data_IF_152130392359
#
_entry.id   IF_152130392359
#
_cell.length_a   1.000
_cell.length_b   1.000
_cell.length_c   1.000
_cell.angle_alpha   90.00
_cell.angle_beta   90.00
_cell.angle_gamma   90.00
#
_symmetry.space_group_name_H-M   'P 1'
#
loop_
_entity.id
_entity.type
_entity.pdbx_description
1 polymer ?
#
# COMPACT_ATOMS: atom_id res chain seq x y z
N UNK A 1 -3.56 -16.05 14.37
CA UNK A 1 -3.42 -14.96 15.14
C UNK A 1 -2.20 -14.54 15.05
N UNK A 2 -1.89 -13.17 15.54
CA UNK A 2 -0.58 -12.76 15.68
C UNK A 2 -0.25 -11.96 16.95
N UNK A 3 1.08 -11.72 17.21
CA UNK A 3 1.25 -10.82 18.78
C UNK A 3 0.43 -9.58 18.78
N UNK A 4 -0.01 -9.00 17.62
CA UNK A 4 -0.77 -7.88 17.37
C UNK A 4 -2.04 -8.16 17.11
N UNK A 5 -2.58 -8.98 17.48
CA UNK A 5 -4.05 -9.46 17.24
C UNK A 5 -4.74 -9.99 15.80
N UNK A 6 -5.75 -9.65 15.41
CA UNK A 6 -6.41 -10.55 14.16
C UNK A 6 -5.67 -9.84 12.76
N UNK A 7 -5.67 -10.30 12.09
CA UNK A 7 -5.53 -9.99 10.46
C UNK A 7 -6.90 -9.44 10.32
N UNK A 8 -6.61 -7.99 9.13
CA UNK A 8 -8.59 -7.95 8.79
C UNK A 8 -9.26 -8.98 8.07
N UNK A 9 -9.14 -10.04 7.74
CA UNK A 9 -9.72 -11.03 7.42
C UNK A 9 -8.94 -12.66 7.09
N UNK A 10 -9.43 -13.65 6.71
CA UNK A 10 -8.44 -14.89 6.41
C UNK A 10 -7.83 -14.79 5.38
N UNK A 11 -6.18 -14.81 5.05
CA UNK A 11 -5.67 -14.89 3.60
C UNK A 11 -6.11 -16.16 2.65
N UNK A 12 -6.24 -16.11 1.91
CA UNK A 12 -6.80 -16.72 0.58
C UNK A 12 -5.55 -17.37 -0.20
N UNK A 13 -5.23 -18.45 -0.12
CA UNK A 13 -4.00 -19.39 -0.85
C UNK A 13 -4.48 -19.74 -2.11
N UNK A 14 -4.01 -19.48 -3.52
CA UNK A 14 -4.16 -20.03 -4.74
C UNK A 14 -3.16 -19.87 -5.17
N UNK A 15 -3.27 -21.17 -6.42
CA UNK A 15 -2.13 -20.70 -7.34
C UNK A 15 -2.01 -20.65 -9.06
N UNK A 16 -1.60 -19.49 -9.44
CA UNK A 16 -1.50 -18.89 -10.61
C UNK A 16 -0.48 -19.03 -11.14
N UNK A 17 -0.14 -19.82 -12.90
CA UNK A 17 0.97 -20.75 -13.29
C UNK A 17 1.83 -21.12 -12.17
N UNK A 18 1.62 -22.05 -11.57
CA UNK A 18 2.21 -23.38 -10.92
C UNK A 18 3.01 -22.52 -9.72
N UNK A 19 2.83 -21.03 -9.57
CA UNK A 19 3.03 -20.14 -8.33
C UNK A 19 2.31 -19.96 -7.06
N UNK A 20 3.04 -20.55 -5.70
CA UNK A 20 1.29 -19.75 -4.90
C UNK A 20 1.18 -18.36 -4.73
N UNK A 21 -0.11 -17.74 -5.04
CA UNK A 21 -0.18 -16.11 -4.74
C UNK A 21 -1.47 -16.22 -3.30
N UNK A 22 -1.28 -15.46 -2.61
CA UNK A 22 -1.92 -15.46 -1.40
C UNK A 22 -2.75 -13.96 -1.51
N UNK A 23 -3.51 -14.12 -1.08
CA UNK A 23 -5.13 -12.61 -1.22
C UNK A 23 -5.04 -12.10 0.21
N UNK A 24 -5.10 -11.24 0.57
CA UNK A 24 -5.33 -10.10 1.91
C UNK A 24 -6.79 -9.20 1.48
N UNK A 25 -7.50 -9.36 2.00
CA UNK A 25 -8.67 -8.19 2.00
C UNK A 25 -8.60 -7.53 3.15
N UNK A 26 -7.61 -6.27 2.79
CA UNK A 26 -7.21 -5.08 4.07
C UNK A 26 -8.12 -4.24 4.89
N UNK A 27 -9.71 -4.26 4.03
CA UNK A 27 -10.76 -3.67 4.72
C UNK A 27 -11.80 -4.72 4.68
N UNK A 28 -11.30 -6.54 4.74
CA UNK A 28 -12.30 -7.21 5.10
C UNK A 28 -13.26 -7.50 3.60
N UNK A 29 -13.63 -8.65 3.79
CA UNK A 29 -14.36 -8.60 2.78
C UNK A 29 -15.81 -8.28 2.87
N UNK A 30 -16.26 -7.79 1.96
CA UNK A 30 -17.41 -6.56 2.27
C UNK A 30 -17.07 -5.50 2.54
N UNK A 31 -15.74 -4.53 2.93
CA UNK A 31 -15.24 -3.30 3.23
C UNK A 31 -15.48 -2.76 4.25
N UNK A 32 -15.82 -3.60 5.24
CA UNK A 32 -16.23 -3.35 6.70
C UNK A 32 -15.23 -2.11 7.29
N UNK A 33 -14.04 -2.27 7.34
CA UNK A 33 -13.10 -2.08 8.35
C UNK A 33 -12.49 -0.80 7.66
N UNK A 34 -12.56 0.43 8.59
CA UNK A 34 -12.44 2.35 7.83
C UNK A 34 -10.55 1.37 8.08
N UNK A 35 -10.05 2.61 6.68
CA UNK A 35 -8.89 2.70 6.51
C UNK A 35 -7.75 2.57 7.96
N UNK A 36 -8.30 3.55 9.05
CA UNK A 36 -7.82 3.60 10.46
C UNK A 36 -7.51 2.50 11.39
N UNK A 37 -9.05 1.98 10.72
CA UNK A 37 -9.01 0.48 11.76
C UNK A 37 -8.29 -0.72 11.48
N UNK A 38 -7.78 -1.05 10.01
CA UNK A 38 -7.15 -1.82 9.77
C UNK A 38 -5.71 -2.00 10.62
N UNK A 39 -5.36 -3.41 10.99
CA UNK A 39 -4.69 -3.69 11.96
C UNK A 39 -3.26 -4.40 10.93
N UNK A 40 -2.87 -3.22 10.67
CA UNK A 40 -1.34 -3.24 9.44
C UNK A 40 -0.18 -4.14 10.51
N UNK A 41 0.09 -4.38 11.12
CA UNK A 41 0.93 -4.73 12.21
C UNK A 41 0.05 -6.44 12.21
N UNK A 42 -0.85 -6.51 12.51
CA UNK A 42 -1.38 -7.82 12.38
C UNK A 42 -1.45 -8.43 11.10
N UNK A 43 -1.71 -7.27 9.85
CA UNK A 43 -1.72 -8.06 8.25
C UNK A 43 -0.60 -8.49 8.16
N UNK A 44 0.66 -7.53 7.87
CA UNK A 44 2.25 -7.65 7.61
C UNK A 44 2.60 -8.94 8.30
N UNK A 45 2.37 -9.20 9.69
CA UNK A 45 2.98 -10.50 10.65
C UNK A 45 2.71 -11.66 10.30
N UNK A 46 0.89 -11.46 10.28
CA UNK A 46 0.29 -12.94 9.85
C UNK A 46 1.25 -13.39 7.83
N UNK A 47 1.75 -12.41 7.04
CA UNK A 47 1.84 -12.48 5.91
C UNK A 47 3.36 -13.07 5.98
N UNK A 48 3.94 -12.47 6.79
CA UNK A 48 5.27 -12.96 7.05
C UNK A 48 5.84 -14.06 7.58
N UNK A 49 4.51 -14.52 8.64
CA UNK A 49 5.07 -15.99 9.45
C UNK A 49 4.52 -17.67 7.88
N UNK A 50 3.72 -16.88 7.39
CA UNK A 50 3.50 -17.59 6.18
C UNK A 50 4.53 -17.69 4.88
N UNK A 51 5.85 -17.19 5.18
CA UNK A 51 6.65 -17.05 4.73
C UNK A 51 6.60 -16.02 3.12
N UNK A 52 5.66 -15.20 3.57
CA UNK A 52 5.83 -14.21 1.95
C UNK A 52 6.96 -13.28 2.23
N UNK A 53 7.71 -12.85 0.68
CA UNK A 53 8.90 -12.52 0.56
C UNK A 53 8.25 -11.02 -0.13
N UNK A 54 7.17 -10.92 -0.74
CA UNK A 54 6.92 -10.43 -1.81
C UNK A 54 5.37 -9.32 -1.75
N UNK A 55 5.19 -8.46 -1.50
CA UNK A 55 3.78 -7.52 -1.51
C UNK A 55 3.68 -6.82 -2.42
N UNK A 56 2.35 -7.35 -3.30
CA UNK A 56 1.82 -6.33 -4.37
C UNK A 56 0.67 -5.93 -3.59
N UNK A 57 0.72 -4.02 -3.11
CA UNK A 57 -1.13 -3.68 -2.60
C UNK A 57 -1.67 -3.41 -4.20
N UNK A 58 -2.69 -3.59 -3.95
CA UNK A 58 -3.73 -3.02 -4.46
C UNK A 58 -4.14 -2.14 -4.41
N UNK A 59 -4.81 -0.81 -4.58
CA UNK A 59 -5.29 0.55 -4.42
C UNK A 59 -6.33 1.36 -5.00
N UNK A 60 -7.78 1.59 -4.92
CA UNK A 60 -8.35 2.83 -5.61
C UNK A 60 -7.82 3.84 -5.01
N UNK A 61 -7.21 4.88 -5.88
CA UNK A 61 -6.89 6.14 -5.50
C UNK A 61 -7.36 7.30 -6.18
N UNK A 62 -7.55 8.51 -5.62
CA UNK A 62 -7.99 9.76 -6.15
C UNK A 62 -6.69 10.09 -7.08
N UNK A 63 -6.62 11.24 -7.87
CA UNK A 63 -5.49 11.77 -8.71
C UNK A 63 -5.55 13.16 -8.30
N UNK A 64 -4.58 13.73 -8.16
CA UNK A 64 -4.05 14.80 -7.82
C UNK A 64 -3.43 15.75 -8.86
N UNK A 65 -3.55 15.01 -10.50
CA UNK A 65 -2.99 15.30 -11.62
C UNK A 65 -4.08 15.51 -12.73
N UNK A 66 -4.10 16.14 -13.74
CA UNK A 66 -4.73 15.93 -14.75
C UNK A 66 -4.42 14.98 -15.97
N UNK A 67 -3.25 15.07 -16.10
CA UNK A 67 -2.47 13.53 -16.73
C UNK A 67 -3.11 12.30 -16.18
N UNK A 68 -3.38 11.92 -15.05
CA UNK A 68 -4.10 10.89 -14.71
C UNK A 68 -5.13 10.47 -14.50
N UNK A 69 -5.65 10.60 -15.61
CA UNK A 69 -7.37 10.24 -15.68
C UNK A 69 -7.72 8.87 -15.29
N UNK A 70 -9.10 8.60 -14.63
CA UNK A 70 -9.83 7.24 -13.89
C UNK A 70 -9.43 6.35 -15.11
N UNK A 71 -8.99 4.92 -14.61
CA UNK A 71 -8.55 3.92 -15.11
C UNK A 71 -7.46 3.87 -15.59
N UNK A 72 -6.70 4.79 -15.46
CA UNK A 72 -4.92 4.96 -15.50
C UNK A 72 -3.99 4.40 -14.24
N UNK A 73 -3.61 3.26 -14.56
CA UNK A 73 -2.63 2.72 -13.27
C UNK A 73 -1.26 3.45 -12.85
N UNK A 74 -1.10 3.73 -11.83
CA UNK A 74 0.24 4.48 -11.46
C UNK A 74 0.83 3.15 -10.37
N UNK A 75 2.28 2.85 -10.97
CA UNK A 75 3.28 1.99 -9.94
C UNK A 75 4.01 3.05 -9.42
N UNK A 76 3.77 2.95 -7.89
CA UNK A 76 4.12 4.37 -6.92
C UNK A 76 5.95 4.24 -6.57
N UNK A 77 6.11 4.75 -6.57
CA UNK A 77 8.07 4.72 -5.93
C UNK A 77 8.02 5.49 -5.07
N UNK A 78 7.09 6.41 -4.38
CA UNK A 78 7.19 7.16 -3.12
C UNK A 78 6.24 7.65 -2.33
N UNK A 79 6.31 7.74 -1.42
CA UNK A 79 4.93 7.87 -0.30
C UNK A 79 5.27 9.31 0.28
N UNK A 80 4.04 10.54 0.69
CA UNK A 80 4.35 11.50 1.75
C UNK A 80 3.20 10.40 2.99
N UNK A 81 3.39 10.32 4.11
CA UNK A 81 2.46 9.47 5.46
C UNK A 81 2.08 10.75 5.96
N UNK A 82 0.53 11.42 5.72
CA UNK A 82 -0.25 12.26 6.82
C UNK A 82 -0.68 11.54 7.63
N UNK A 83 -0.83 10.28 7.48
CA UNK A 83 -1.40 9.23 8.57
C UNK A 83 -0.99 9.80 10.50
N UNK A 84 -1.93 9.67 10.98
CA UNK A 84 -1.40 10.15 12.34
C UNK A 84 -2.29 9.36 13.72
N UNK A 85 -3.29 7.97 13.31
CA UNK A 85 -3.81 7.95 14.41
C UNK A 85 -3.45 6.06 14.60
N UNK A 86 -2.25 5.32 13.71
CA UNK A 86 -2.16 4.32 13.29
C UNK A 86 -1.04 3.81 13.59
N UNK A 87 -0.83 2.20 14.34
CA UNK A 87 0.78 2.23 14.79
C UNK A 87 1.46 1.66 13.43
N UNK A 88 2.70 2.34 13.99
CA UNK A 88 3.78 2.68 12.30
C UNK A 88 4.94 1.80 12.65
N UNK A 89 4.89 1.30 13.74
CA UNK A 89 6.16 0.19 13.98
C UNK A 89 6.03 -1.13 14.79
N UNK A 90 6.93 -2.17 14.14
CA UNK A 90 6.71 -3.20 15.27
C UNK A 90 7.42 -3.16 16.24
N UNK A 91 8.67 -1.80 16.58
CA UNK A 91 9.73 -1.59 17.49
C UNK A 91 9.37 -0.40 17.93
N UNK A 92 8.02 -0.18 19.24
CA UNK A 92 8.04 0.75 19.70
C UNK A 92 7.68 0.26 21.24
N UNK A 93 8.93 -0.57 22.16
CA UNK A 93 8.95 -1.08 22.97
C UNK A 93 9.90 -2.23 23.37
N UNK A 94 10.91 -1.46 24.31
CA UNK A 94 11.93 -2.51 24.16
C UNK A 94 13.24 -2.25 23.81
N UNK A 95 12.88 -2.42 22.19
CA UNK A 95 13.74 -2.12 21.08
C UNK A 95 12.95 -1.05 20.09
N UNK A 96 13.72 -0.23 19.98
CA UNK A 96 13.71 1.04 18.64
C UNK A 96 14.90 0.36 17.44
N UNK A 97 13.97 -0.07 16.13
CA UNK A 97 14.72 0.10 14.74
C UNK A 97 14.21 1.34 13.95
N UNK A 98 15.94 1.75 13.36
CA UNK A 98 15.57 2.99 12.01
C UNK A 98 15.76 2.35 10.93
N UNK A 99 14.65 1.77 10.45
CA UNK A 99 14.99 1.27 8.95
C UNK A 99 15.04 2.30 7.50
N UNK A 100 15.75 2.20 6.52
CA UNK A 100 15.61 2.92 5.75
C UNK A 100 14.66 3.17 4.68
N UNK A 101 13.70 3.99 4.58
CA UNK A 101 12.54 4.43 4.15
C UNK A 101 12.51 5.27 2.67
N UNK A 102 14.31 6.17 1.80
CA UNK A 102 14.56 6.35 1.09
C UNK A 102 13.73 6.02 -0.31
N UNK A 103 13.64 4.78 -0.43
CA UNK A 103 13.08 4.02 -1.35
C UNK A 103 12.07 2.95 -0.49
N UNK A 104 10.83 3.21 -0.63
CA UNK A 104 10.25 2.71 0.13
C UNK A 104 9.43 1.33 -0.90
N UNK A 105 9.72 1.44 -1.67
CA UNK A 105 9.24 0.29 -3.03
C UNK A 105 10.71 -0.63 -3.50
N UNK A 106 10.29 -1.59 -4.00
CA UNK A 106 11.18 -2.87 -4.54
C UNK A 106 11.30 -1.94 -6.07
N UNK A 107 12.39 -1.83 -6.62
CA UNK A 107 12.49 -1.57 -8.34
C UNK A 107 12.25 -2.84 -9.02
N UNK A 108 12.43 -3.93 -8.50
CA UNK A 108 12.78 -5.09 -8.98
C UNK A 108 10.96 -5.96 -8.99
N UNK A 109 9.82 -5.54 -8.33
CA UNK A 109 9.25 -5.80 -8.05
C UNK A 109 7.76 -4.48 -8.72
N UNK A 110 8.50 -3.51 -8.79
CA UNK A 110 7.59 -2.59 -9.43
C UNK A 110 7.93 -3.07 -11.20
N UNK A 111 8.97 -3.34 -11.58
CA UNK A 111 9.25 -3.36 -12.61
C UNK A 111 8.37 -5.07 -13.26
N UNK A 112 8.55 -6.13 -12.67
CA UNK A 112 7.19 -7.31 -12.94
C UNK A 112 6.22 -6.38 -12.82
N UNK A 113 5.46 -5.69 -12.03
CA UNK A 113 4.06 -5.38 -12.36
C UNK A 113 4.20 -3.93 -13.44
N UNK A 114 5.52 -3.60 -13.46
CA UNK A 114 5.14 -2.64 -15.25
C UNK A 114 4.71 -4.11 -16.34
N UNK A 115 5.45 -4.81 -16.23
CA UNK A 115 5.78 -5.85 -17.51
C UNK A 115 4.08 -6.77 -17.75
N UNK A 116 3.12 -6.68 -16.58
CA UNK A 116 2.25 -7.30 -16.36
C UNK A 116 1.35 -6.19 -17.14
N UNK A 117 1.35 -4.61 -16.26
CA UNK A 117 0.08 -4.05 -17.04
C UNK A 117 0.61 -4.02 -18.36
N UNK A 118 1.85 -3.75 -19.22
CA UNK A 118 2.17 -3.72 -20.09
C UNK A 118 1.74 -5.30 -20.99
N UNK A 119 1.62 -6.39 -20.80
CA UNK A 119 0.92 -7.26 -21.20
C UNK A 119 -0.32 -7.21 -21.49
N UNK A 120 -1.21 -7.16 -20.38
CA UNK A 120 -2.81 -6.38 -20.32
C UNK A 120 -3.10 -5.36 -20.74
N UNK A 121 -2.04 -4.69 -21.52
CA UNK A 121 -2.30 -3.01 -22.24
C UNK A 121 -3.33 -2.50 -21.60
N UNK A 122 -2.87 -1.73 -20.48
CA UNK A 122 -3.91 -1.09 -19.31
C UNK A 122 -2.68 0.49 -19.45
N UNK A 123 -3.41 1.44 -19.75
CA UNK A 123 -2.62 2.88 -19.85
C UNK A 123 -2.35 3.12 -17.98
N UNK A 124 -0.49 3.34 -17.90
CA UNK A 124 -0.40 3.55 -16.70
C UNK A 124 1.09 4.50 -16.64
N UNK A 125 1.40 5.37 -15.70
CA UNK A 125 2.28 5.57 -15.21
C UNK A 125 2.86 4.89 -14.75
N UNK A 126 4.92 4.97 -14.67
CA UNK A 126 5.80 4.61 -13.62
C UNK A 126 6.50 5.31 -13.03
N UNK A 127 6.30 5.40 -11.41
CA UNK A 127 6.56 5.91 -10.97
C UNK A 127 5.42 7.77 -10.50
N UNK A 128 5.87 7.98 -9.42
CA UNK A 128 4.60 8.74 -8.63
C UNK A 128 4.48 8.71 -7.31
N UNK A 129 4.37 10.06 -6.56
CA UNK A 129 4.01 10.00 -4.98
C UNK A 129 2.66 10.01 -4.95
N UNK A 130 2.51 8.88 -3.88
CA UNK A 130 1.16 8.65 -3.13
C UNK A 130 1.25 9.22 -1.90
N UNK A 131 0.13 10.15 -1.75
CA UNK A 131 0.00 10.83 -0.62
C UNK A 131 -1.34 9.73 0.45
N UNK A 132 -1.16 9.55 1.45
CA UNK A 132 -1.59 8.72 2.23
C UNK A 132 -2.25 9.66 3.40
N UNK A 133 -3.62 9.97 3.42
CA UNK A 133 -4.30 10.27 4.62
C UNK A 133 -4.63 9.63 5.47
N UNK A 134 -5.42 9.65 6.75
CA UNK A 134 -6.37 8.77 7.44
C UNK A 134 -7.45 8.76 7.28
N UNK A 135 -8.56 9.83 6.32
CA UNK A 135 -9.87 9.08 5.79
C UNK A 135 -10.35 8.80 6.97
N UNK A 136 -11.57 8.36 7.24
CA UNK A 136 -12.39 7.91 6.04
C UNK A 136 -12.99 8.88 5.04
N UNK A 137 -12.95 10.21 5.48
CA UNK A 137 -13.40 11.10 4.75
C UNK A 137 -12.51 11.85 3.42
N UNK A 138 -12.69 12.23 2.40
CA UNK A 138 -11.58 12.32 1.15
C UNK A 138 -11.15 13.68 1.79
N UNK A 139 -9.91 14.36 1.21
CA UNK A 139 -9.51 15.55 1.72
C UNK A 139 -10.44 16.48 0.57
N UNK A 140 -10.43 17.39 1.68
CA UNK A 140 -10.87 19.17 1.44
C UNK A 140 -10.33 19.72 0.11
N UNK A 141 -10.98 20.40 -0.86
CA UNK A 141 -10.00 21.24 -1.87
C UNK A 141 -9.07 22.28 -1.26
N UNK A 142 -9.01 22.65 -0.16
CA UNK A 142 -7.90 23.17 0.02
C UNK A 142 -6.49 22.37 0.57
N UNK A 143 -7.13 21.26 0.72
CA UNK A 143 -6.12 19.97 1.50
C UNK A 143 -4.96 19.73 0.14
N UNK A 144 -6.05 19.31 -0.72
CA UNK A 144 -5.72 19.00 -2.19
C UNK A 144 -4.91 19.68 -2.54
N UNK A 145 -5.39 21.05 -2.99
CA UNK A 145 -4.52 21.79 -3.64
C UNK A 145 -2.88 22.05 -2.88
N UNK A 146 -2.91 21.89 -1.18
CA UNK A 146 -2.12 21.74 -0.55
C UNK A 146 -1.24 20.58 -1.24
N UNK A 147 -1.35 19.29 -1.67
CA UNK A 147 -0.81 18.15 -1.81
C UNK A 147 -0.30 18.13 -3.28
N UNK A 148 -1.23 18.84 -4.06
CA UNK A 148 -0.69 19.01 -5.35
C UNK A 148 0.67 20.27 -5.61
N UNK A 149 0.77 21.15 -4.42
CA UNK A 149 1.89 22.02 -4.54
C UNK A 149 2.75 21.18 -3.64
N UNK A 150 2.42 20.06 -2.74
CA UNK A 150 3.72 19.13 -2.64
C UNK A 150 4.43 18.33 -3.80
N UNK A 151 3.86 18.11 -5.12
CA UNK A 151 3.78 16.90 -6.15
C UNK A 151 3.42 15.85 -5.64
N UNK A 152 2.51 15.69 -5.01
CA UNK A 152 1.87 14.63 -5.09
C UNK A 152 0.86 14.36 -6.46
N UNK A 153 1.13 12.54 -6.82
CA UNK A 153 0.47 12.73 -7.77
C UNK A 153 -1.21 11.88 -7.78
N UNK A 154 -0.54 10.92 -6.92
CA UNK A 154 -2.22 10.19 -6.33
C UNK A 154 -2.49 9.62 -4.78
N UNK A 155 -3.66 10.31 -4.35
CA UNK A 155 -4.09 9.95 -2.81
C UNK A 155 -4.83 8.81 -2.51
N UNK A 156 -4.75 8.42 -1.38
CA UNK A 156 -5.62 7.32 -1.28
C UNK A 156 -4.87 7.62 0.70
N UNK A 157 -5.50 5.92 1.25
CA UNK A 157 -5.54 5.93 2.41
C UNK A 157 -4.94 4.61 3.16
N UNK A 158 -4.33 3.55 2.28
CA UNK A 158 -4.03 2.43 2.89
C UNK A 158 -2.61 2.05 2.96
N UNK A 159 -1.81 2.48 2.07
CA UNK A 159 -0.09 2.37 2.11
C UNK A 159 0.76 2.85 2.95
N UNK A 160 -0.05 3.60 4.02
CA UNK A 160 0.72 3.72 5.07
C UNK A 160 0.03 3.24 6.25
N UNK A 161 0.46 2.48 7.25
CA UNK A 161 1.89 2.19 7.38
C UNK A 161 1.92 1.21 6.81
N UNK A 162 1.56 0.65 6.19
CA UNK A 162 1.56 -0.67 4.93
C UNK A 162 3.13 -1.27 5.05
N UNK A 163 3.70 0.13 4.23
CA UNK A 163 5.15 0.06 3.30
C UNK A 163 6.15 -0.18 4.18
N UNK A 164 5.80 0.88 5.41
CA UNK A 164 6.63 0.48 6.22
C UNK A 164 6.79 -0.43 7.35
N UNK A 165 6.07 -1.15 7.55
CA UNK A 165 5.53 -2.24 8.31
C UNK A 165 6.00 -3.31 7.97
N UNK A 166 5.72 -3.54 6.24
CA UNK A 166 6.36 -4.62 5.32
C UNK A 166 8.33 -3.98 4.98
N UNK A 167 8.90 -3.23 5.30
CA UNK A 167 9.89 -2.76 5.07
C UNK A 167 10.39 -3.58 6.24
N UNK A 168 9.95 -3.08 7.56
CA UNK A 168 11.11 -3.30 9.19
C UNK A 168 10.50 -5.38 9.36
N UNK A 169 9.84 -5.32 8.36
CA UNK A 169 9.37 -7.40 8.26
C UNK A 169 10.47 -8.03 7.07
N UNK A 170 10.93 -6.80 6.81
CA UNK A 170 11.98 -7.14 5.28
C UNK A 170 11.44 -8.17 3.82
N UNK A 171 10.02 -7.37 4.01
CA UNK A 171 9.26 -8.07 2.75
C UNK A 171 9.20 -7.26 1.90
N UNK A 172 9.94 -6.92 0.48
CA UNK A 172 9.60 -6.43 -0.53
C UNK A 172 8.16 -6.16 -1.13
N UNK A 173 7.95 -4.56 -0.85
CA UNK A 173 7.04 -3.98 -1.36
C UNK A 173 6.47 -3.45 -2.79
N UNK A 174 5.44 -3.19 -3.08
CA UNK A 174 5.13 -2.69 -4.53
C UNK A 174 3.45 -2.00 -4.62
N UNK A 175 3.18 -0.91 -4.82
CA UNK A 175 1.99 -0.32 -5.27
C UNK A 175 1.80 -0.34 -6.04
N UNK A 176 0.13 -0.78 -6.88
CA UNK A 176 -0.02 -0.36 -8.03
C UNK A 176 -1.33 -0.01 -7.25
N UNK A 177 -1.34 1.79 -8.20
CA UNK A 177 -3.22 2.01 -7.71
C UNK A 177 -3.68 2.41 -8.98
N UNK A 178 -4.88 2.05 -8.79
CA UNK A 178 -5.63 2.37 -10.07
C UNK A 178 -6.47 4.11 -9.75
N UNK A 179 -6.63 5.01 -10.40
CA UNK A 179 -7.00 5.93 -10.45
C UNK A 179 -8.88 6.01 -10.63
N UNK A 180 -9.78 6.43 -10.13
CA UNK A 180 -11.32 5.98 -10.11
C UNK A 180 -11.64 7.56 -10.05
#
# INVERSE_FOLDING_TARGET
>A
NTPWGKPSDKILKTKFNGKEVFFLPRHGKGHFISPSKINFRANIDALKQIGITDIVSISAVGSLREDLSPGKFVIVDQFIDRTFARQKTFFDEDIVAHVSMANPTSNGLMNACENAIKQAKIDYKKGGTYIVIEGPQFSTLAESNLYRSWNADVIGMTNMPEAKLAREAEIRYASVSMVT
#
